data_IF_678020205436
#
_entry.id   IF_678020205436
#
_cell.length_a   1.000
_cell.length_b   1.000
_cell.length_c   1.000
_cell.angle_alpha   90.00
_cell.angle_beta   90.00
_cell.angle_gamma   90.00
#
_symmetry.space_group_name_H-M   'P 1'
#
loop_
_entity.id
_entity.type
_entity.pdbx_description
1 polymer ?
#
# COMPACT_ATOMS: atom_id res chain seq x y z
N UNK A 1 7.77 -12.85 -0.93
CA UNK A 1 9.02 -12.30 -0.18
C UNK A 1 10.07 -13.55 -0.02
N UNK A 2 9.71 -14.56 0.90
CA UNK A 2 10.44 -15.37 1.52
C UNK A 2 10.64 -16.92 0.17
N UNK A 3 9.77 -16.89 -0.94
CA UNK A 3 9.75 -17.56 -2.07
C UNK A 3 10.94 -17.01 -2.93
N UNK A 4 11.18 -15.79 -2.53
CA UNK A 4 11.95 -15.16 -3.70
C UNK A 4 13.73 -15.27 -2.58
N UNK A 5 13.82 -15.44 -1.77
CA UNK A 5 14.96 -15.30 -0.76
C UNK A 5 15.14 -14.37 0.28
N UNK A 6 13.72 -13.07 0.32
CA UNK A 6 13.70 -12.71 1.39
C UNK A 6 13.08 -12.44 2.48
N UNK A 7 14.00 -12.31 3.80
CA UNK A 7 12.93 -12.27 4.82
C UNK A 7 12.51 -10.77 5.33
N UNK A 8 13.35 -9.84 4.82
CA UNK A 8 13.21 -8.42 4.80
C UNK A 8 12.56 -7.97 3.80
N UNK A 9 11.40 -7.24 4.02
CA UNK A 9 10.34 -6.72 3.11
C UNK A 9 9.93 -5.96 2.92
N UNK A 10 9.92 -4.78 2.02
CA UNK A 10 8.56 -3.35 2.03
C UNK A 10 7.69 -4.16 0.35
N UNK A 11 6.60 -3.81 1.10
CA UNK A 11 5.86 -3.78 0.03
C UNK A 11 5.20 -2.77 -0.20
N UNK A 12 4.91 -3.00 -1.79
CA UNK A 12 4.80 -1.83 -2.46
C UNK A 12 3.41 -1.83 -3.33
N UNK A 13 2.69 -2.15 -3.39
CA UNK A 13 1.21 -1.97 -4.00
C UNK A 13 0.73 -0.49 -4.73
N UNK A 14 0.72 -0.24 -6.08
CA UNK A 14 -0.16 0.43 -6.56
C UNK A 14 -1.05 -0.06 -7.08
N UNK A 15 -2.20 0.85 -7.30
CA UNK A 15 -3.48 0.84 -8.13
C UNK A 15 -3.87 2.23 -8.52
N UNK A 16 -4.89 2.04 -9.28
CA UNK A 16 -5.60 3.48 -9.34
C UNK A 16 -5.78 4.40 -9.00
N UNK A 17 -5.87 4.74 -7.65
CA UNK A 17 -6.37 5.56 -6.59
C UNK A 17 -5.43 5.91 -5.81
N UNK A 18 -4.35 4.96 -4.97
CA UNK A 18 -3.76 5.01 -3.73
C UNK A 18 -2.48 3.86 -4.21
N UNK A 19 -1.22 4.24 -3.02
CA UNK A 19 -0.35 3.46 -3.12
C UNK A 19 0.14 2.81 -1.50
N UNK A 20 -0.13 1.07 -1.42
CA UNK A 20 0.07 0.71 0.06
C UNK A 20 1.43 0.15 0.30
N UNK A 21 1.77 0.89 1.29
CA UNK A 21 3.39 0.53 1.67
C UNK A 21 3.32 -0.37 3.14
N UNK A 22 3.90 -1.52 3.32
CA UNK A 22 3.81 -2.13 4.62
C UNK A 22 5.16 -2.82 4.27
N UNK A 23 5.63 -2.99 5.78
CA UNK A 23 6.76 -3.51 6.30
C UNK A 23 6.94 -5.22 6.68
N UNK A 24 7.67 -5.99 6.30
CA UNK A 24 7.94 -7.21 6.47
C UNK A 24 9.12 -7.37 7.21
N UNK A 25 9.39 -7.74 8.50
CA UNK A 25 10.81 -8.20 9.24
C UNK A 25 10.69 -9.39 9.88
N UNK A 26 12.09 -10.15 9.36
CA UNK A 26 12.35 -11.58 9.82
C UNK A 26 11.58 -12.84 9.50
N UNK A 27 10.10 -12.24 8.24
CA UNK A 27 9.32 -12.67 7.55
C UNK A 27 7.95 -12.60 8.12
N UNK A 28 8.29 -11.71 9.26
CA UNK A 28 6.41 -10.95 9.69
C UNK A 28 6.38 -10.30 9.35
N UNK A 29 4.90 -9.59 8.99
CA UNK A 29 4.78 -8.30 8.85
C UNK A 29 4.32 -7.57 10.18
N UNK A 30 5.07 -6.23 10.07
CA UNK A 30 4.48 -5.27 11.14
C UNK A 30 2.93 -5.22 11.62
N UNK A 31 2.73 -5.35 12.75
CA UNK A 31 1.45 -5.20 13.39
C UNK A 31 1.47 -3.28 14.41
N UNK A 32 -0.22 -3.13 13.94
CA UNK A 32 -0.41 -1.88 14.96
C UNK A 32 -1.72 -1.97 15.49
N UNK A 33 -1.64 -1.54 16.54
CA UNK A 33 -3.37 -1.75 17.43
C UNK A 33 -3.73 -0.42 17.40
N UNK A 34 -3.22 0.68 16.59
CA UNK A 34 -4.02 1.67 16.28
C UNK A 34 -3.84 2.35 15.04
N UNK A 35 -4.80 2.91 14.51
CA UNK A 35 -5.28 3.12 13.02
C UNK A 35 -6.40 4.35 13.75
N UNK A 36 -5.97 5.49 12.22
CA UNK A 36 -7.19 6.22 12.25
C UNK A 36 -7.81 5.81 10.79
N UNK A 37 -9.30 5.68 11.16
CA UNK A 37 -10.12 5.48 9.56
C UNK A 37 -11.03 6.16 9.42
N UNK A 38 -11.35 7.24 8.17
CA UNK A 38 -12.28 8.29 8.21
C UNK A 38 -12.67 9.26 9.38
N UNK A 39 -11.12 9.67 10.18
CA UNK A 39 -10.77 10.35 11.12
C UNK A 39 -11.60 9.48 12.92
N UNK A 40 -11.72 8.42 12.34
CA UNK A 40 -12.11 7.69 13.65
C UNK A 40 -11.38 6.51 14.33
N UNK A 41 -10.50 6.76 15.33
CA UNK A 41 -9.30 6.17 16.16
C UNK A 41 -9.61 4.39 15.85
N UNK A 42 -9.32 3.35 15.54
CA UNK A 42 -9.85 2.37 15.76
C UNK A 42 -8.38 1.66 16.54
N UNK A 43 -9.23 0.86 17.15
CA UNK A 43 -8.01 0.26 18.01
C UNK A 43 -8.37 -1.33 18.23
N UNK A 44 -7.87 -1.94 17.22
CA UNK A 44 -7.73 -3.39 16.96
C UNK A 44 -6.80 -3.73 16.04
N UNK A 45 -5.99 -4.83 16.68
CA UNK A 45 -4.85 -5.25 15.56
C UNK A 45 -5.01 -5.39 14.34
N UNK A 46 -3.89 -5.05 13.39
CA UNK A 46 -3.79 -5.03 12.42
C UNK A 46 -2.97 -4.94 11.87
N UNK A 47 -2.52 -5.51 10.47
CA UNK A 47 -1.47 -5.33 9.46
C UNK A 47 -1.03 -3.96 9.56
N UNK A 48 0.04 -3.59 9.95
CA UNK A 48 0.58 -2.03 9.44
C UNK A 48 0.60 -1.54 8.63
N UNK A 49 -0.14 -0.74 7.60
CA UNK A 49 -0.20 -0.49 6.11
C UNK A 49 -0.41 0.83 5.95
N UNK A 50 0.14 1.41 5.14
CA UNK A 50 0.38 3.31 4.98
C UNK A 50 -0.19 3.31 3.81
N UNK A 51 -0.84 3.98 3.87
CA UNK A 51 -1.82 4.53 2.59
C UNK A 51 -1.81 5.86 1.87
N UNK A 52 -1.06 6.04 0.89
CA UNK A 52 -0.92 7.70 0.16
C UNK A 52 -1.85 7.69 -0.80
N UNK A 53 -2.60 9.07 -1.12
CA UNK A 53 -3.30 8.75 -2.43
C UNK A 53 -2.29 9.52 -3.67
N UNK A 54 -1.40 8.68 -3.67
CA UNK A 54 -0.72 8.19 -5.35
C UNK A 54 -1.03 6.88 -6.07
N UNK A 55 -1.52 7.25 -7.36
CA UNK A 55 -1.91 6.07 -7.48
C UNK A 55 -2.05 6.49 -9.86
N UNK A 56 -2.27 5.70 -10.19
CA UNK A 56 -2.71 5.14 -11.68
C UNK A 56 -3.61 6.83 -12.00
N UNK A 57 -4.37 7.31 -11.43
CA UNK A 57 -5.72 7.71 -11.37
C UNK A 57 -5.07 9.39 -10.70
N UNK A 58 -4.14 9.05 -9.67
CA UNK A 58 -3.68 10.66 -9.46
C UNK A 58 -3.96 12.26 -10.26
N UNK A 59 -4.23 12.99 -10.24
CA UNK A 59 -4.32 14.11 -11.16
C UNK A 59 -3.32 14.87 -10.58
N UNK A 60 -2.40 15.40 -12.16
CA UNK A 60 -2.04 16.49 -11.92
C UNK A 60 -2.69 17.84 -11.94
N UNK A 61 -2.24 19.02 -11.68
CA UNK A 61 -2.52 20.00 -11.53
C UNK A 61 -1.63 21.52 -11.09
N UNK A 62 -1.69 22.36 -11.83
CA UNK A 62 -0.98 23.75 -11.31
C UNK A 62 -1.39 24.60 -10.27
N UNK A 63 -0.81 24.63 -8.96
CA UNK A 63 -1.63 25.45 -7.98
C UNK A 63 -1.81 26.67 -8.60
N UNK A 64 -2.53 27.87 -7.69
CA UNK A 64 -1.78 29.51 -7.40
C UNK A 64 -0.27 29.72 -7.48
N UNK A 65 -0.05 29.10 -7.36
CA UNK A 65 1.55 29.56 -6.97
C UNK A 65 2.08 29.32 -8.34
N UNK A 66 1.66 28.59 -9.31
CA UNK A 66 2.50 27.90 -10.37
C UNK A 66 3.06 26.57 -10.21
N UNK A 67 3.10 26.07 -9.09
CA UNK A 67 3.94 25.09 -8.42
C UNK A 67 2.91 23.59 -9.44
N UNK A 68 3.61 22.27 -9.96
CA UNK A 68 3.14 21.35 -10.47
C UNK A 68 2.59 20.60 -9.17
N UNK A 69 1.93 19.87 -9.24
CA UNK A 69 1.13 18.70 -8.11
C UNK A 69 0.53 17.90 -8.66
N UNK A 70 0.90 16.59 -7.84
CA UNK A 70 -0.14 15.05 -8.35
C UNK A 70 -0.80 14.61 -7.34
N UNK A 71 -2.11 14.29 -7.03
CA UNK A 71 -3.04 13.87 -6.17
C UNK A 71 -2.79 15.44 -5.27
N UNK A 72 -3.28 14.79 -3.88
CA UNK A 72 -4.23 13.71 -3.71
C UNK A 72 -5.99 13.31 -4.13
N UNK A 73 -6.25 14.31 -4.92
CA UNK A 73 -6.84 14.22 -5.71
C UNK A 73 -7.24 13.12 -7.17
N UNK A 74 -8.21 12.16 -7.37
CA UNK A 74 -8.23 11.21 -7.81
C UNK A 74 -8.90 11.07 -8.79
N UNK A 75 -8.93 11.04 -10.42
CA UNK A 75 -10.13 10.51 -11.67
C UNK A 75 -10.44 9.30 -10.87
N UNK A 76 -9.79 8.37 -10.29
CA UNK A 76 -10.97 6.82 -10.33
C UNK A 76 -10.84 5.92 -10.94
N UNK A 77 -11.91 5.00 -11.49
CA UNK A 77 -11.98 4.43 -12.75
C UNK A 77 -13.17 4.62 -13.25
N UNK A 78 -14.09 5.73 -12.92
CA UNK A 78 -14.90 6.37 -13.88
C UNK A 78 -14.91 7.95 -13.21
N UNK A 79 -14.24 8.56 -13.83
CA UNK A 79 -14.27 8.82 -15.38
C UNK A 79 -12.66 8.87 -15.81
N UNK A 80 -12.05 8.50 -14.72
CA UNK A 80 -10.78 7.95 -15.19
C UNK A 80 -9.39 8.80 -15.61
N UNK A 81 -8.37 8.24 -16.04
CA UNK A 81 -8.03 8.99 -17.07
C UNK A 81 -8.04 9.13 -18.51
N UNK A 82 -7.67 10.17 -18.95
CA UNK A 82 -8.36 10.82 -20.08
C UNK A 82 -8.27 9.68 -21.22
N UNK A 83 -6.76 9.11 -20.94
CA UNK A 83 -6.25 7.82 -22.02
C UNK A 83 -7.54 6.62 -22.32
N UNK A 84 -8.03 6.69 -20.93
CA UNK A 84 -9.11 5.26 -20.99
C UNK A 84 -10.24 5.94 -21.57
N UNK A 85 -10.74 6.84 -21.98
CA UNK A 85 -11.80 7.08 -23.03
C UNK A 85 -13.22 6.93 -22.43
N UNK A 86 -13.05 7.54 -20.89
CA UNK A 86 -14.66 7.28 -20.02
C UNK A 86 -15.17 8.63 -19.49
N UNK A 87 -14.69 9.36 -20.18
CA UNK A 87 -15.30 10.96 -19.93
C UNK A 87 -14.25 11.65 -19.23
N UNK A 88 -13.07 10.76 -18.55
CA UNK A 88 -11.92 12.08 -18.33
C UNK A 88 -11.60 13.02 -18.95
N UNK A 89 -11.06 14.61 -18.21
CA UNK A 89 -10.95 15.55 -18.81
C UNK A 89 -9.60 16.10 -18.21
N UNK A 90 -9.38 15.03 -16.91
CA UNK A 90 -7.71 15.83 -16.11
C UNK A 90 -6.74 15.19 -16.19
N UNK A 91 -5.30 15.66 -16.68
CA UNK A 91 -4.37 14.94 -16.98
C UNK A 91 -3.92 14.25 -15.60
N UNK A 92 -3.82 12.85 -15.56
CA UNK A 92 -3.38 11.77 -14.51
C UNK A 92 -1.79 10.95 -15.02
N UNK A 93 -1.51 10.13 -14.26
CA UNK A 93 -0.33 9.60 -13.62
C UNK A 93 -0.47 8.36 -14.66
N UNK A 94 -1.50 7.98 -15.13
CA UNK A 94 -1.68 7.44 -16.51
C UNK A 94 -1.67 7.58 -17.66
N UNK A 95 -1.99 9.18 -17.84
CA UNK A 95 -1.62 9.88 -18.85
C UNK A 95 -0.76 10.03 -18.93
N UNK A 96 0.52 10.75 -18.38
CA UNK A 96 1.79 10.80 -18.08
C UNK A 96 2.87 9.40 -18.56
N UNK A 97 2.36 8.71 -17.90
CA UNK A 97 2.69 6.90 -18.45
C UNK A 97 2.58 6.35 -19.85
N UNK A 98 1.23 6.76 -20.50
CA UNK A 98 1.20 6.58 -21.65
C UNK A 98 1.91 8.04 -22.59
N UNK A 99 1.59 9.08 -22.34
CA UNK A 99 2.67 9.92 -23.41
C UNK A 99 4.10 9.27 -23.02
N UNK A 100 4.40 9.01 -22.16
CA UNK A 100 5.74 8.87 -22.56
C UNK A 100 5.95 7.39 -23.03
N UNK A 101 5.59 6.65 -23.68
CA UNK A 101 5.01 5.05 -24.21
C UNK A 101 5.67 3.79 -22.62
N UNK A 102 5.17 3.85 -21.63
CA UNK A 102 5.85 3.22 -20.41
C UNK A 102 4.20 2.36 -20.40
N UNK A 103 3.42 2.99 -20.48
CA UNK A 103 2.07 1.78 -20.99
C UNK A 103 1.75 1.54 -22.68
N UNK A 104 1.38 0.51 -23.14
CA UNK A 104 1.40 0.43 -24.40
C UNK A 104 0.16 1.96 -24.93
N UNK A 105 0.54 2.10 -26.22
CA UNK A 105 -0.22 3.39 -26.41
C UNK A 105 -1.19 3.11 -27.16
N UNK A 106 -1.91 1.62 -27.30
CA UNK A 106 -3.03 1.17 -28.39
C UNK A 106 -3.62 0.70 -27.61
N UNK A 107 -3.71 -0.38 -26.47
CA UNK A 107 -4.40 -0.99 -25.59
C UNK A 107 -3.64 -1.43 -24.68
N UNK A 108 -4.54 -1.39 -23.40
CA UNK A 108 -4.08 -2.33 -22.31
C UNK A 108 -5.05 -3.66 -21.86
N UNK A 109 -4.49 -3.91 -20.59
CA UNK A 109 -5.57 -5.32 -20.40
C UNK A 109 -5.59 -6.42 -21.38
N UNK A 110 -4.42 -6.97 -22.14
CA UNK A 110 -4.13 -7.64 -23.38
C UNK A 110 -5.09 -7.56 -24.34
N UNK A 111 -5.05 -6.39 -25.01
CA UNK A 111 -5.90 -5.82 -25.57
C UNK A 111 -7.25 -5.20 -25.75
N UNK A 112 -8.01 -5.76 -24.27
CA UNK A 112 -9.89 -5.26 -24.18
C UNK A 112 -9.85 -4.22 -24.29
N UNK A 113 -8.77 -3.24 -23.47
CA UNK A 113 -8.87 -1.97 -23.60
C UNK A 113 -8.50 -0.90 -24.69
N UNK A 114 -8.73 -0.31 -25.73
CA UNK A 114 -8.24 0.42 -25.90
C UNK A 114 -7.60 2.01 -25.09
N UNK A 115 -6.57 2.50 -25.83
CA UNK A 115 -5.86 3.41 -25.02
C UNK A 115 -6.06 4.92 -26.03
N UNK A 116 -6.29 6.12 -25.48
CA UNK A 116 -6.27 6.94 -26.73
C UNK A 116 -5.40 8.11 -26.16
N UNK A 117 -3.61 7.70 -26.91
CA UNK A 117 -2.80 8.25 -26.80
C UNK A 117 -2.71 9.75 -26.87
N UNK A 118 -3.49 10.52 -27.93
CA UNK A 118 -3.57 11.61 -28.95
C UNK A 118 -4.28 12.54 -27.28
N UNK A 119 -5.35 11.89 -26.43
CA UNK A 119 -6.39 12.35 -25.74
C UNK A 119 -5.13 12.75 -24.35
N UNK A 120 -4.30 11.71 -24.16
CA UNK A 120 -3.55 11.94 -23.15
C UNK A 120 -2.21 13.08 -23.24
N UNK A 121 -1.91 13.07 -24.62
CA UNK A 121 -1.29 14.12 -24.66
C UNK A 121 -1.82 15.74 -24.43
N UNK A 122 -2.99 15.41 -25.43
CA UNK A 122 -3.56 16.81 -25.62
C UNK A 122 -3.80 16.88 -24.36
N UNK A 123 -4.46 16.86 -23.21
CA UNK A 123 -4.56 17.07 -21.65
C UNK A 123 -3.28 17.52 -20.98
N UNK A 124 -2.06 16.50 -21.24
CA UNK A 124 -0.77 17.25 -20.58
C UNK A 124 -0.59 18.32 -21.45
N UNK A 125 -0.10 18.50 -22.34
CA UNK A 125 0.19 19.97 -23.40
C UNK A 125 -0.81 20.84 -22.67
N UNK A 126 -2.01 21.07 -22.95
CA UNK A 126 -3.32 22.04 -22.45
C UNK A 126 -2.99 22.50 -21.23
N UNK A 127 -3.17 21.93 -19.81
CA UNK A 127 -2.88 22.16 -18.65
C UNK A 127 -1.57 22.05 -17.94
N UNK A 128 -0.96 20.99 -18.52
CA UNK A 128 0.47 21.02 -17.71
C UNK A 128 1.77 21.85 -18.26
N UNK A 129 1.96 21.40 -19.96
CA UNK A 129 3.16 21.73 -20.73
C UNK A 129 3.07 23.16 -21.04
N UNK A 130 2.07 23.63 -21.53
CA UNK A 130 1.85 25.04 -22.13
C UNK A 130 1.48 25.92 -20.67
N UNK A 131 1.54 26.09 -19.55
CA UNK A 131 1.02 27.08 -18.52
C UNK A 131 2.75 27.03 -17.49
N UNK A 132 3.18 25.52 -18.04
CA UNK A 132 4.94 26.01 -17.07
C UNK A 132 5.76 26.29 -18.36
N UNK A 133 5.37 26.00 -20.06
CA UNK A 133 6.66 26.78 -20.86
C UNK A 133 7.54 25.19 -20.96
N UNK A 134 6.89 23.72 -21.05
CA UNK A 134 7.75 22.93 -21.06
C UNK A 134 7.29 22.28 -22.51
N UNK A 135 8.28 20.89 -22.83
CA UNK A 135 7.30 20.34 -24.04
C UNK A 135 6.60 19.40 -22.96
N UNK A 136 5.82 18.30 -24.01
CA UNK A 136 4.47 17.65 -23.66
C UNK A 136 5.07 16.68 -22.53
N UNK A 137 6.33 16.29 -23.19
CA UNK A 137 7.35 14.57 -22.70
C UNK A 137 7.99 15.26 -21.56
N UNK A 138 8.51 16.54 -20.94
CA UNK A 138 9.22 16.76 -20.00
C UNK A 138 7.94 16.94 -18.79
N UNK A 139 6.75 17.73 -19.47
CA UNK A 139 5.50 17.64 -18.43
C UNK A 139 5.12 16.79 -17.76
N UNK A 140 4.45 15.52 -18.81
CA UNK A 140 4.77 13.30 -18.59
C UNK A 140 5.88 13.62 -17.44
N UNK A 141 7.14 13.53 -17.95
CA UNK A 141 8.54 13.40 -16.92
C UNK A 141 8.12 14.19 -15.73
N UNK A 142 8.09 15.28 -15.50
CA UNK A 142 7.38 15.72 -14.29
C UNK A 142 6.44 15.31 -13.38
N UNK A 143 5.40 15.22 -14.27
CA UNK A 143 4.27 14.50 -13.49
C UNK A 143 4.70 13.23 -12.39
N UNK A 144 5.48 12.65 -13.05
CA UNK A 144 5.72 11.01 -12.68
C UNK A 144 7.05 10.88 -11.56
N UNK A 145 7.46 12.14 -11.94
CA UNK A 145 8.87 12.47 -10.31
C UNK A 145 7.97 12.46 -9.40
N UNK A 146 7.03 13.60 -9.78
CA UNK A 146 6.30 14.29 -8.42
C UNK A 146 5.64 12.79 -7.81
N UNK A 147 4.61 12.08 -8.43
CA UNK A 147 4.24 10.81 -8.35
C UNK A 147 5.08 9.78 -7.27
N UNK A 148 6.55 9.77 -7.89
CA UNK A 148 7.93 8.62 -6.82
C UNK A 148 7.92 9.81 -6.12
N UNK A 149 8.40 11.15 -6.10
CA UNK A 149 8.63 11.90 -4.52
C UNK A 149 7.55 11.93 -3.15
N UNK A 150 5.99 12.06 -4.34
CA UNK A 150 5.08 11.32 -3.26
C UNK A 150 5.16 9.66 -2.72
N UNK A 151 5.53 8.75 -3.50
CA UNK A 151 5.57 7.48 -3.10
C UNK A 151 6.66 6.93 -2.07
N UNK A 152 7.88 7.81 -2.81
CA UNK A 152 9.23 7.97 -1.78
C UNK A 152 8.86 8.30 -0.18
N UNK A 153 8.25 9.60 -0.07
CA UNK A 153 8.16 9.81 1.16
C UNK A 153 6.96 8.85 2.51
N UNK A 154 6.61 8.04 1.34
CA UNK A 154 5.49 7.04 2.65
C UNK A 154 6.64 6.30 2.79
N UNK A 155 7.28 5.53 1.66
CA UNK A 155 8.38 4.46 2.13
C UNK A 155 9.31 4.97 3.49
N UNK A 156 10.16 6.34 3.45
CA UNK A 156 10.81 6.82 4.55
C UNK A 156 10.13 7.13 5.57
N UNK A 157 8.52 7.18 5.82
CA UNK A 157 7.52 6.84 6.74
C UNK A 157 7.79 5.58 7.85
N UNK A 158 7.66 4.74 6.91
CA UNK A 158 7.57 3.29 6.99
C UNK A 158 9.08 3.05 7.52
N UNK A 159 10.55 3.26 7.08
CA UNK A 159 11.45 2.70 7.52
C UNK A 159 12.25 3.60 7.86
N UNK A 160 12.79 4.86 7.40
CA UNK A 160 14.23 5.31 8.03
C UNK A 160 13.61 6.70 9.25
N UNK A 161 12.39 6.97 8.99
CA UNK A 161 12.01 7.42 10.59
C UNK A 161 11.52 6.57 11.36
N UNK A 162 11.40 5.53 11.46
CA UNK A 162 11.23 4.33 12.56
C UNK A 162 12.71 4.20 12.83
N UNK A 163 13.52 4.23 12.15
CA UNK A 163 15.14 3.63 12.62
C UNK A 163 15.51 2.62 11.64
N UNK A 164 14.62 2.45 10.89
CA UNK A 164 15.06 0.87 9.99
C UNK A 164 15.89 1.07 8.80
N UNK A 165 16.84 0.72 8.45
CA UNK A 165 17.76 0.48 7.10
C UNK A 165 17.06 0.24 5.85
N UNK A 166 16.64 0.54 5.22
CA UNK A 166 15.71 0.37 3.95
C UNK A 166 16.70 -0.89 2.89
N UNK A 167 17.93 -0.58 3.36
CA UNK A 167 18.91 -1.12 2.05
C UNK A 167 18.86 -2.67 2.35
N UNK A 168 18.46 -2.88 3.69
CA UNK A 168 18.15 -4.25 4.15
C UNK A 168 17.10 -4.86 3.48
N UNK A 169 16.22 -4.31 2.89
CA UNK A 169 14.64 -4.63 2.49
C UNK A 169 14.82 -5.34 0.72
N UNK A 170 14.19 -6.02 0.43
CA UNK A 170 14.17 -6.18 -0.55
C UNK A 170 12.52 -5.39 -0.85
N UNK A 171 12.68 -4.84 -2.17
CA UNK A 171 11.54 -3.57 -2.25
C UNK A 171 10.48 -4.74 -3.71
N UNK A 172 9.19 -4.64 -2.94
CA UNK A 172 8.04 -5.66 -3.54
C UNK A 172 7.26 -5.00 -4.45
N UNK A 173 7.48 -4.62 -5.43
CA UNK A 173 6.54 -3.58 -6.42
C UNK A 173 4.88 -4.55 -6.75
N UNK A 174 4.10 -4.58 -6.51
CA UNK A 174 2.78 -5.20 -7.31
C UNK A 174 1.86 -3.81 -7.09
N UNK A 175 0.24 -5.14 -7.41
CA UNK A 175 -0.84 -3.96 -8.05
C UNK A 175 -0.41 -3.54 -9.59
N UNK A 176 -1.37 -2.89 -9.83
CA UNK A 176 -1.65 -2.98 -11.28
C UNK A 176 -0.57 -2.19 -11.77
N UNK A 177 -0.26 -0.87 -11.16
CA UNK A 177 0.59 0.24 -11.41
C UNK A 177 2.38 -0.01 -10.90
N UNK A 178 2.16 -0.83 -9.62
CA UNK A 178 3.52 -1.16 -8.61
C UNK A 178 5.04 -0.94 -9.58
N UNK A 179 4.88 -2.07 -10.65
CA UNK A 179 6.23 -2.17 -11.60
C UNK A 179 6.37 -0.75 -12.01
N UNK A 180 5.67 0.12 -12.55
CA UNK A 180 5.67 0.97 -13.55
C UNK A 180 6.15 2.06 -12.65
N UNK A 181 6.50 2.31 -11.61
CA UNK A 181 6.89 3.44 -10.50
C UNK A 181 8.28 3.14 -9.79
N UNK A 182 8.04 1.43 -9.63
CA UNK A 182 9.01 0.39 -8.32
C UNK A 182 10.71 0.74 -8.96
N UNK A 183 10.93 0.38 -9.68
CA UNK A 183 12.08 1.10 -9.98
C UNK A 183 12.91 2.77 -9.45
N UNK A 184 12.06 3.60 -10.21
CA UNK A 184 12.39 4.63 -9.77
C UNK A 184 12.24 5.06 -8.18
N UNK A 185 11.00 4.86 -7.40
CA UNK A 185 10.66 4.80 -6.51
C UNK A 185 12.12 4.12 -5.97
N UNK A 186 12.15 3.01 -5.83
CA UNK A 186 13.64 2.33 -5.25
C UNK A 186 14.62 3.20 -5.81
N UNK A 187 14.90 3.89 -6.98
CA UNK A 187 16.07 4.66 -6.47
C UNK A 187 16.01 5.85 -5.45
N UNK A 188 14.89 6.73 -5.48
CA UNK A 188 14.45 7.68 -5.03
C UNK A 188 14.96 7.19 -3.47
N UNK A 189 14.79 6.27 -2.85
CA UNK A 189 14.77 5.78 -1.52
C UNK A 189 16.22 5.46 -0.97
N UNK A 190 17.15 5.28 -2.28
CA UNK A 190 18.14 4.62 -1.86
C UNK A 190 18.00 2.88 -1.98
N UNK A 191 17.30 2.26 -2.59
CA UNK A 191 17.02 0.88 -2.12
C UNK A 191 17.77 0.06 -2.99
N UNK A 192 18.53 -1.13 -3.28
CA UNK A 192 19.54 -1.91 -3.96
C UNK A 192 18.61 -2.83 -4.29
N UNK A 193 17.45 -3.32 -4.55
CA UNK A 193 17.11 -4.14 -4.47
C UNK A 193 15.41 -4.24 -5.03
N UNK A 194 14.80 -4.36 -6.20
CA UNK A 194 13.26 -4.45 -6.60
C UNK A 194 13.01 -6.12 -7.09
N UNK A 195 12.30 -6.17 -6.50
CA UNK A 195 11.29 -7.76 -7.12
C UNK A 195 9.78 -7.53 -7.54
N UNK A 196 9.59 -7.54 -9.16
CA UNK A 196 8.48 -7.55 -9.42
C UNK A 196 7.70 -9.23 -9.45
N UNK A 197 6.82 -9.32 -8.93
CA UNK A 197 6.10 -10.48 -9.43
C UNK A 197 5.74 -10.50 -10.41
N UNK A 198 5.43 -11.94 -11.11
CA UNK A 198 5.10 -12.77 -12.08
C UNK A 198 3.51 -11.77 -13.03
N UNK A 199 2.92 -11.82 -11.90
CA UNK A 199 1.57 -11.69 -12.01
C UNK A 199 1.37 -10.44 -10.54
N UNK A 200 1.69 -9.29 -10.92
CA UNK A 200 1.88 -8.14 -9.89
C UNK A 200 0.41 -7.58 -9.33
N UNK A 201 -0.72 -7.55 -10.56
CA UNK A 201 -1.77 -7.08 -10.64
C UNK A 201 -2.48 -8.20 -9.64
N UNK A 202 -1.99 -9.16 -9.54
CA UNK A 202 -3.08 -9.67 -8.79
C UNK A 202 -2.63 -11.01 -7.50
N UNK A 203 -1.65 -10.31 -6.92
CA UNK A 203 -1.06 -10.10 -6.06
C UNK A 203 -1.72 -10.19 -4.53
N UNK A 204 -2.60 -9.68 -4.74
CA UNK A 204 -3.37 -9.65 -3.19
C UNK A 204 -4.73 -10.50 -3.33
N UNK A 205 -5.27 -10.93 -4.10
CA UNK A 205 -6.42 -12.19 -4.59
C UNK A 205 -4.97 -13.48 -4.30
N UNK A 206 -3.67 -13.39 -5.04
CA UNK A 206 -2.94 -14.81 -4.06
C UNK A 206 -2.89 -14.51 -2.57
N UNK A 207 -2.53 -13.46 -2.16
CA UNK A 207 -2.73 -13.45 -1.03
C UNK A 207 -3.71 -13.94 0.09
N UNK A 208 -5.15 -13.74 -0.47
CA UNK A 208 -6.32 -14.36 0.32
C UNK A 208 -6.08 -15.88 0.12
N UNK A 209 -5.74 -16.27 -1.14
CA UNK A 209 -5.81 -17.72 -1.13
C UNK A 209 -4.86 -18.95 -0.69
N UNK A 210 -3.66 -17.95 -0.02
CA UNK A 210 -2.58 -18.60 0.64
C UNK A 210 -2.80 -18.51 2.09
N UNK A 211 -3.89 -17.21 2.65
CA UNK A 211 -3.78 -17.44 3.86
C UNK A 211 -4.38 -18.24 4.80
N UNK A 212 -4.15 -18.56 6.14
CA UNK A 212 -4.48 -18.94 6.90
C UNK A 212 -6.20 -18.45 7.34
N UNK A 213 -7.26 -19.19 7.99
CA UNK A 213 -8.40 -18.87 8.91
C UNK A 213 -7.44 -18.23 10.37
N UNK A 214 -8.07 -16.69 10.55
CA UNK A 214 -7.59 -16.35 11.52
C UNK A 214 -8.62 -15.36 12.21
N UNK A 215 -8.68 -15.48 13.76
CA UNK A 215 -9.69 -14.66 14.37
C UNK A 215 -9.14 -14.50 15.82
N UNK A 216 -9.19 -12.66 15.89
CA UNK A 216 -8.64 -12.53 17.72
C UNK A 216 -9.85 -12.40 18.35
N UNK A 217 -9.43 -13.10 19.75
CA UNK A 217 -10.50 -12.79 20.99
C UNK A 217 -9.83 -11.93 21.77
N UNK A 218 -10.26 -10.25 21.74
CA UNK A 218 -9.79 -9.36 22.65
C UNK A 218 -10.64 -8.88 23.79
N UNK A 219 -9.93 -8.79 25.33
CA UNK A 219 -10.47 -8.16 25.84
C UNK A 219 -9.71 -7.07 26.93
N UNK A 220 -10.41 -5.90 27.30
CA UNK A 220 -9.17 -4.92 27.88
C UNK A 220 -10.24 -4.59 29.88
N UNK A 221 -8.73 -5.10 30.49
CA UNK A 221 -8.75 -4.75 31.71
C UNK A 221 -7.59 -4.01 32.32
N UNK A 222 -8.19 -3.00 32.76
CA UNK A 222 -6.76 -2.35 33.66
C UNK A 222 -6.44 -2.51 35.49
N UNK A 223 -5.34 -3.55 35.43
CA UNK A 223 -5.32 -4.05 36.58
C UNK A 223 -3.86 -3.89 37.04
N UNK A 224 -3.51 -3.92 37.91
CA UNK A 224 -2.14 -4.04 38.52
C UNK A 224 -1.45 -4.98 38.04
N UNK A 225 -0.67 -5.60 37.16
CA UNK A 225 0.01 -6.56 36.58
C UNK A 225 1.70 -7.23 37.47
N UNK A 226 0.25 -8.08 38.92
CA UNK A 226 1.27 -8.01 39.90
C UNK A 226 0.92 -9.77 40.11
N UNK A 227 2.02 -10.46 40.63
CA UNK A 227 1.91 -12.15 40.62
C UNK A 227 0.39 -12.70 41.62
N UNK A 228 0.01 -11.92 42.12
CA UNK A 228 -1.30 -12.43 42.49
C UNK A 228 -2.71 -12.38 41.49
N UNK A 229 -2.33 -12.06 40.42
CA UNK A 229 -3.44 -11.41 39.48
C UNK A 229 -3.13 -12.80 38.10
N UNK A 230 -2.04 -13.38 38.82
CA UNK A 230 -1.84 -14.14 37.34
C UNK A 230 -2.83 -15.56 37.48
N UNK A 231 -3.47 -15.97 38.29
CA UNK A 231 -4.04 -17.09 38.10
C UNK A 231 -5.60 -16.80 37.60
N UNK A 232 -6.31 -15.24 37.58
CA UNK A 232 -7.11 -14.74 36.81
C UNK A 232 -7.05 -14.51 35.40
N UNK A 233 -5.78 -13.99 35.05
CA UNK A 233 -5.53 -13.73 33.75
C UNK A 233 -5.43 -15.09 33.07
N UNK A 234 -5.16 -16.12 33.74
CA UNK A 234 -4.58 -17.66 33.04
C UNK A 234 -5.85 -18.55 32.66
N UNK A 235 -6.80 -18.05 33.99
CA UNK A 235 -8.03 -18.37 33.64
C UNK A 235 -9.80 -17.66 32.39
N UNK A 236 -9.28 -16.13 32.47
CA UNK A 236 -9.26 -15.77 31.34
C UNK A 236 -8.86 -15.66 30.15
N UNK A 237 -7.71 -16.17 30.04
CA UNK A 237 -6.90 -17.12 28.58
C UNK A 237 -7.41 -18.24 28.10
N UNK A 238 -7.87 -19.15 29.27
CA UNK A 238 -8.57 -20.34 28.96
C UNK A 238 -10.30 -20.04 28.54
N UNK A 239 -10.44 -19.32 28.67
CA UNK A 239 -12.08 -18.67 28.14
C UNK A 239 -12.15 -18.32 26.96
N UNK A 240 -10.59 -17.76 26.42
CA UNK A 240 -10.58 -17.28 24.94
C UNK A 240 -10.02 -18.32 24.33
N UNK A 241 -9.27 -19.29 25.33
CA UNK A 241 -8.98 -20.72 24.10
C UNK A 241 -10.38 -21.66 23.98
N UNK A 242 -11.10 -21.58 24.87
CA UNK A 242 -12.39 -22.20 24.67
C UNK A 242 -13.33 -21.68 23.55
N UNK A 243 -13.18 -20.26 23.56
CA UNK A 243 -14.24 -19.69 22.17
C UNK A 243 -13.19 -19.75 21.15
N UNK A 244 -11.92 -19.67 20.95
CA UNK A 244 -11.14 -20.03 19.50
C UNK A 244 -11.21 -21.14 18.97
N UNK A 245 -11.40 -22.43 20.21
CA UNK A 245 -11.43 -23.89 19.65
C UNK A 245 -12.90 -24.21 18.85
N UNK A 246 -14.47 -23.04 19.52
CA UNK A 246 -15.29 -23.58 19.11
C UNK A 246 -15.53 -22.86 17.79
N UNK A 247 -15.30 -21.68 17.48
CA UNK A 247 -15.06 -21.02 15.96
C UNK A 247 -14.19 -21.81 14.80
N UNK A 248 -12.99 -22.13 15.68
CA UNK A 248 -11.92 -22.93 14.32
C UNK A 248 -12.76 -23.93 14.01
N UNK A 249 -13.69 -24.61 14.76
CA UNK A 249 -14.22 -26.18 14.90
C UNK A 249 -15.49 -25.67 13.84
N UNK A 250 -16.23 -24.51 13.83
CA UNK A 250 -17.47 -24.13 13.37
C UNK A 250 -16.60 -23.37 11.86
N UNK A 251 -15.53 -22.89 11.32
CA UNK A 251 -14.78 -23.11 10.45
C UNK A 251 -14.12 -24.05 9.56
N UNK A 252 -14.45 -25.29 10.31
CA UNK A 252 -14.11 -26.70 9.57
C UNK A 252 -12.26 -27.34 10.21
N UNK A 253 -12.01 -26.33 10.51
CA UNK A 253 -10.56 -26.56 10.82
C UNK A 253 -10.02 -27.89 11.48
N UNK A 254 -8.97 -28.74 10.95
CA UNK A 254 -9.27 -29.95 11.70
C UNK A 254 -7.87 -30.03 12.78
N UNK A 255 -8.20 -30.25 14.16
CA UNK A 255 -7.15 -29.95 15.48
C UNK A 255 -5.43 -30.22 15.28
N UNK A 256 -5.25 -30.59 14.48
CA UNK A 256 -4.09 -30.94 14.08
C UNK A 256 -3.46 -29.69 13.04
N UNK A 257 -3.85 -28.73 12.83
CA UNK A 257 -3.59 -27.61 11.99
C UNK A 257 -3.80 -26.01 13.03
N UNK A 258 -4.72 -26.63 14.21
CA UNK A 258 -4.91 -25.64 14.78
C UNK A 258 -3.47 -24.69 15.77
N UNK A 259 -3.79 -23.05 15.50
CA UNK A 259 -2.47 -23.00 16.27
C UNK A 259 -2.87 -21.68 17.34
N UNK A 260 -2.35 -21.35 18.18
CA UNK A 260 -2.97 -20.23 19.50
C UNK A 260 -2.05 -19.53 19.58
N UNK A 261 -2.20 -18.20 19.74
CA UNK A 261 -1.13 -17.32 20.59
C UNK A 261 -2.06 -16.78 21.15
N UNK A 262 -1.07 -16.65 22.76
CA UNK A 262 -1.59 -16.09 23.73
C UNK A 262 -0.81 -14.63 23.81
N UNK A 263 -1.25 -13.54 24.09
CA UNK A 263 -0.74 -12.12 24.00
C UNK A 263 -1.23 -11.36 25.08
N UNK A 264 -0.33 -11.02 26.05
CA UNK A 264 -0.50 -10.20 27.16
C UNK A 264 -0.18 -8.53 26.79
N UNK A 265 -0.88 -7.33 26.67
CA UNK A 265 -0.48 -6.19 26.74
C UNK A 265 -0.26 -5.64 28.69
N UNK A 266 1.12 -4.55 28.49
CA UNK A 266 1.10 -4.50 29.59
C UNK A 266 2.32 -3.16 29.60
N UNK A 267 1.91 -1.99 30.49
CA UNK A 267 2.75 -0.80 30.29
C UNK A 267 3.35 -0.48 31.84
N UNK A 268 4.09 0.34 31.90
CA UNK A 268 4.81 0.59 32.95
C UNK A 268 3.70 1.84 33.66
N UNK A 269 3.99 1.81 35.59
CA UNK A 269 3.16 3.00 36.17
C UNK A 269 3.64 4.06 35.77
N UNK A 270 2.28 5.41 35.07
CA UNK A 270 2.91 6.41 34.41
C UNK A 270 3.31 6.56 32.77
N UNK A 271 3.25 5.54 32.16
CA UNK A 271 3.40 5.51 31.12
C UNK A 271 1.94 5.54 30.08
N UNK A 272 1.82 6.56 29.32
CA UNK A 272 0.30 6.39 28.43
C UNK A 272 0.23 5.79 27.70
#
# INVERSE_FOLDING_TARGET
AAQAGYKNAITFDVGGTSTDVSLISDGTPHFTTSREVASYPIKTPMVDIHVIGAGGGSIAYIDSAGALHVGPRSAGAVPGPVAYMRGGVEPTLTDANVVLGRLNPVAILNGTMPIDLDGARRVVEEKIAIPLGMSVEQAAYGIIRIAVSNMARAIRLVTTQRGIDPRKYAFIAYGGAGPLHGVETAIECGLSRVVAPREPGTMCARGILVSDVSLDFVQSKIRPFIRECWSSITSEMEVFRGEAERWLASEDVPQYQRQYENVLEARYFGQN
#
